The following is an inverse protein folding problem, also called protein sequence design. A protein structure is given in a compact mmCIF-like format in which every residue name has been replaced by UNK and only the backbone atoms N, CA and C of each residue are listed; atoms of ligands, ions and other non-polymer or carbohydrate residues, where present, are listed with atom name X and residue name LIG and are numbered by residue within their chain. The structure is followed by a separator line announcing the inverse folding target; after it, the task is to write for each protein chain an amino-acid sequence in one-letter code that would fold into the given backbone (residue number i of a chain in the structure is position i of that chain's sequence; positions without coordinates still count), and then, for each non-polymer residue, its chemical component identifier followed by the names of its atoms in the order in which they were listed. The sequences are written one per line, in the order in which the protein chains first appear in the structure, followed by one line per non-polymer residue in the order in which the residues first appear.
data_IF_918401599419
#
_entry.id   IF_918401599419
#
_cell.length_a   1.000
_cell.length_b   1.000
_cell.length_c   1.000
_cell.angle_alpha   90.00
_cell.angle_beta   90.00
_cell.angle_gamma   90.00
#
_symmetry.space_group_name_H-M   'P 1'
#
loop_
_entity.id
_entity.type
_entity.pdbx_description
1 polymer ?
#
# COMPACT_ATOMS: atom_id res chain seq x y z
N UNK A 1 -74.02 -79.44 1.50
CA UNK A 1 -72.88 -79.33 1.85
C UNK A 1 -71.72 -79.67 0.71
N UNK A 2 -71.69 -78.27 0.56
CA UNK A 2 -70.91 -78.33 -0.91
C UNK A 2 -70.43 -76.80 -1.11
N UNK A 3 -68.86 -77.03 -0.75
CA UNK A 3 -67.93 -75.36 -1.52
C UNK A 3 -66.97 -76.11 -2.01
N UNK A 4 -66.42 -75.72 -3.58
CA UNK A 4 -65.77 -75.63 -4.24
C UNK A 4 -65.58 -73.74 -4.21
N UNK A 5 -63.98 -73.94 -5.04
CA UNK A 5 -63.96 -72.92 -5.57
C UNK A 5 -62.11 -72.74 -6.02
N UNK A 6 -61.73 -73.07 -7.29
CA UNK A 6 -60.98 -72.36 -7.92
C UNK A 6 -59.04 -71.60 -8.14
N UNK A 7 -58.28 -72.24 -8.92
CA UNK A 7 -56.90 -71.41 -8.79
C UNK A 7 -56.71 -70.04 -9.58
N UNK A 8 -55.55 -69.10 -9.18
CA UNK A 8 -54.98 -68.22 -10.38
C UNK A 8 -53.33 -68.10 -10.08
N UNK A 9 -52.59 -67.70 -10.32
CA UNK A 9 -51.37 -67.14 -10.55
C UNK A 9 -51.49 -65.71 -11.04
N UNK A 10 -51.21 -64.53 -10.05
CA UNK A 10 -50.46 -63.13 -10.65
C UNK A 10 -49.31 -62.84 -9.44
N UNK A 11 -48.40 -61.81 -9.98
CA UNK A 11 -47.22 -60.81 -9.64
C UNK A 11 -47.72 -59.54 -8.55
N UNK A 12 -46.88 -59.34 -7.88
CA UNK A 12 -46.91 -57.96 -7.78
C UNK A 12 -45.24 -57.25 -7.38
N UNK A 13 -44.62 -56.59 -7.35
CA UNK A 13 -43.04 -55.95 -6.98
C UNK A 13 -43.42 -54.60 -6.02
N UNK A 14 -42.46 -53.69 -5.95
CA UNK A 14 -41.06 -53.32 -5.05
C UNK A 14 -41.20 -52.04 -3.97
N UNK A 15 -39.96 -51.68 -3.45
CA UNK A 15 -39.61 -50.48 -3.05
C UNK A 15 -38.63 -50.83 -2.06
N UNK A 16 -37.48 -50.78 -2.34
CA UNK A 16 -36.29 -49.14 -2.36
C UNK A 16 -35.66 -48.60 -1.16
N UNK A 17 -34.24 -48.85 -1.20
CA UNK A 17 -33.36 -48.19 -0.35
C UNK A 17 -31.75 -48.06 -0.88
N UNK A 18 -31.65 -47.04 -1.87
CA UNK A 18 -30.23 -46.83 -2.01
C UNK A 18 -29.83 -45.56 -1.62
N UNK A 19 -28.75 -45.52 -0.86
CA UNK A 19 -27.93 -44.65 -0.14
C UNK A 19 -26.88 -44.23 -0.92
N UNK A 20 -27.11 -43.43 -2.21
CA UNK A 20 -25.44 -42.74 -2.37
C UNK A 20 -25.38 -41.55 -1.67
N UNK A 21 -24.40 -41.82 -0.71
CA UNK A 21 -23.67 -40.47 0.25
C UNK A 21 -22.60 -40.15 -0.91
N UNK A 22 -22.73 -39.23 -1.60
CA UNK A 22 -21.24 -38.21 -2.37
C UNK A 22 -20.65 -37.60 -1.34
N UNK A 23 -19.60 -37.87 -0.55
CA UNK A 23 -18.33 -36.68 -0.77
C UNK A 23 -18.84 -36.12 0.85
N UNK A 24 -18.89 -36.70 1.90
CA UNK A 24 -18.55 -35.42 2.90
C UNK A 24 -17.13 -35.36 3.55
N UNK A 25 -17.20 -34.44 4.09
CA UNK A 25 -15.85 -33.48 4.42
C UNK A 25 -15.41 -34.91 5.25
N UNK A 26 -14.12 -35.21 4.88
CA UNK A 26 -13.35 -36.55 6.33
C UNK A 26 -12.26 -35.56 7.16
N UNK A 27 -12.13 -36.14 8.54
CA UNK A 27 -10.87 -35.33 9.53
C UNK A 27 -9.69 -35.51 8.22
N UNK A 28 -8.98 -34.02 8.49
CA UNK A 28 -7.89 -33.75 7.76
C UNK A 28 -8.42 -33.49 6.27
N UNK A 29 -9.09 -33.04 5.73
CA UNK A 29 -9.31 -32.59 4.30
C UNK A 29 -9.54 -30.94 4.00
N UNK A 30 -9.53 -30.76 3.24
CA UNK A 30 -9.16 -29.32 2.89
C UNK A 30 -7.43 -28.95 3.03
N UNK A 31 -7.21 -27.56 2.26
CA UNK A 31 -5.87 -27.13 2.38
C UNK A 31 -5.50 -27.23 3.85
N UNK A 32 -4.42 -27.71 4.28
CA UNK A 32 -3.65 -27.21 5.44
C UNK A 32 -3.96 -25.76 6.09
N UNK A 33 -4.15 -25.64 7.34
CA UNK A 33 -4.60 -24.51 8.11
C UNK A 33 -3.02 -23.25 7.27
N UNK A 34 -3.02 -22.23 7.06
CA UNK A 34 -2.24 -21.54 6.68
C UNK A 34 -1.25 -21.92 5.41
N UNK A 35 -1.63 -23.01 4.58
CA UNK A 35 -0.67 -23.66 3.37
C UNK A 35 -1.35 -22.51 1.99
N UNK A 36 -2.74 -21.51 2.00
CA UNK A 36 -2.55 -21.11 1.32
C UNK A 36 -1.36 -19.97 1.23
N UNK A 37 -1.17 -19.29 -0.12
CA UNK A 37 -0.36 -17.97 -0.65
C UNK A 37 -0.60 -17.08 0.48
N UNK A 38 -1.71 -16.39 1.04
CA UNK A 38 -1.80 -15.32 2.23
C UNK A 38 -1.39 -15.90 3.54
N UNK A 39 -0.85 -17.38 4.06
CA UNK A 39 -0.62 -17.78 5.02
C UNK A 39 -1.95 -17.94 6.18
N UNK A 40 -3.09 -17.42 5.43
CA UNK A 40 -4.34 -17.08 6.60
C UNK A 40 -4.99 -18.61 6.37
N UNK A 41 -5.96 -18.29 7.03
CA UNK A 41 -7.73 -19.54 6.86
C UNK A 41 -8.16 -18.63 6.01
N UNK A 42 -8.61 -19.64 4.43
CA UNK A 42 -9.22 -18.85 3.91
C UNK A 42 -11.00 -19.47 3.94
N UNK A 43 -11.75 -18.53 3.62
CA UNK A 43 -13.20 -18.85 3.59
C UNK A 43 -14.28 -18.72 2.17
N UNK A 44 -14.33 -19.80 1.44
CA UNK A 44 -15.23 -19.38 0.11
C UNK A 44 -16.25 -18.44 -0.07
N UNK A 45 -16.31 -17.72 -0.93
CA UNK A 45 -17.46 -16.59 -1.08
C UNK A 45 -17.53 -16.52 -2.72
N UNK A 46 -19.05 -16.28 -2.68
CA UNK A 46 -19.24 -16.59 -4.32
C UNK A 46 -19.58 -15.10 -4.99
N UNK A 47 -18.78 -15.03 -6.06
CA UNK A 47 -18.90 -13.37 -6.49
C UNK A 47 -18.92 -13.46 -8.06
N UNK A 48 -19.95 -12.10 -8.79
CA UNK A 48 -20.29 -12.17 -9.74
C UNK A 48 -18.76 -12.29 -10.81
N UNK A 49 -18.94 -13.26 -12.10
CA UNK A 49 -17.39 -13.53 -12.91
C UNK A 49 -16.63 -12.12 -13.29
N UNK A 50 -17.29 -11.21 -13.37
CA UNK A 50 -16.80 -9.71 -14.19
C UNK A 50 -16.01 -9.49 -12.94
N UNK A 51 -16.22 -9.81 -11.56
CA UNK A 51 -15.54 -9.25 -10.62
C UNK A 51 -14.50 -9.67 -10.13
N UNK A 52 -14.20 -10.63 -10.82
CA UNK A 52 -13.11 -12.12 -10.33
C UNK A 52 -12.01 -11.16 -10.65
N UNK A 53 -11.59 -10.85 -12.04
CA UNK A 53 -10.42 -10.17 -11.75
C UNK A 53 -9.81 -8.83 -10.79
N UNK A 54 -11.00 -7.80 -10.51
CA UNK A 54 -10.78 -7.05 -9.65
C UNK A 54 -10.31 -7.48 -8.16
N UNK A 55 -11.27 -8.44 -7.38
CA UNK A 55 -10.70 -9.11 -6.67
C UNK A 55 -9.40 -9.97 -6.42
N UNK A 56 -8.92 -10.22 -7.69
CA UNK A 56 -7.43 -10.71 -7.70
C UNK A 56 -6.44 -9.75 -7.66
N UNK A 57 -6.84 -8.88 -8.50
CA UNK A 57 -5.58 -7.24 -8.54
C UNK A 57 -5.47 -7.00 -7.07
N UNK A 58 -6.80 -6.59 -6.07
CA UNK A 58 -6.52 -5.94 -4.80
C UNK A 58 -6.08 -7.59 -4.12
N UNK A 59 -6.06 -8.47 -3.76
CA UNK A 59 -5.31 -9.57 -2.96
C UNK A 59 -4.00 -9.21 -3.18
N UNK A 60 -3.74 -9.71 -4.61
CA UNK A 60 -2.06 -9.54 -5.02
C UNK A 60 -1.81 -8.06 -4.41
N UNK A 61 -2.51 -6.81 -4.45
CA UNK A 61 -1.80 -5.47 -4.44
C UNK A 61 -1.96 -5.57 -2.51
N UNK A 62 -2.78 -5.94 -1.71
CA UNK A 62 -2.85 -6.05 0.01
C UNK A 62 -1.80 -6.59 -0.07
N UNK A 63 -1.22 -8.20 -0.94
CA UNK A 63 0.05 -8.53 -0.30
C UNK A 63 1.18 -8.04 -0.73
N UNK A 64 1.44 -7.26 -1.74
CA UNK A 64 2.35 -6.63 -1.81
C UNK A 64 2.36 -5.24 -0.58
N UNK A 65 1.44 -4.64 -0.08
CA UNK A 65 1.92 -4.10 1.26
C UNK A 65 1.96 -4.13 2.39
N UNK A 66 1.11 -5.34 2.84
CA UNK A 66 1.93 -6.11 3.73
C UNK A 66 3.48 -6.88 3.58
N UNK A 67 4.24 -7.17 2.56
CA UNK A 67 5.37 -6.97 2.37
C UNK A 67 6.28 -5.63 2.80
N UNK A 68 5.71 -4.47 2.06
CA UNK A 68 5.98 -3.11 2.48
C UNK A 68 5.84 -2.81 3.93
N UNK A 69 5.14 -3.51 5.01
CA UNK A 69 4.76 -3.28 6.18
C UNK A 69 6.03 -3.63 6.92
N UNK A 70 6.28 -4.94 6.29
CA UNK A 70 7.46 -5.72 6.94
C UNK A 70 9.13 -4.90 6.78
N UNK A 71 8.69 -4.27 5.69
CA UNK A 71 10.12 -3.55 5.39
C UNK A 71 10.06 -1.85 6.41
N UNK A 72 9.23 -1.43 5.98
CA UNK A 72 8.81 -0.33 7.00
C UNK A 72 8.86 -0.67 8.84
N UNK A 73 8.56 -1.85 9.30
CA UNK A 73 8.83 -2.21 10.84
C UNK A 73 10.47 -2.23 11.19
N UNK A 74 11.30 -2.86 9.43
CA UNK A 74 12.97 -2.36 9.64
C UNK A 74 13.30 -1.05 9.31
N UNK A 75 12.72 -0.37 9.01
CA UNK A 75 12.63 0.82 9.33
C UNK A 75 12.36 2.20 10.59
N UNK A 76 11.73 1.38 11.25
CA UNK A 76 11.50 1.56 12.32
C UNK A 76 12.26 1.71 13.33
N UNK A 77 13.03 0.29 13.50
CA UNK A 77 13.65 -0.20 13.92
C UNK A 77 15.21 0.40 13.87
N UNK A 78 15.30 0.57 12.73
CA UNK A 78 16.68 1.20 12.39
C UNK A 78 16.46 3.01 12.96
N UNK A 79 15.54 3.17 12.34
CA UNK A 79 15.47 4.85 12.91
C UNK A 79 15.67 5.27 14.67
N UNK A 80 15.49 4.15 15.68
CA UNK A 80 15.56 3.76 16.68
C UNK A 80 13.87 4.55 17.48
N UNK A 81 12.79 4.44 16.64
CA UNK A 81 11.64 5.58 16.93
C UNK A 81 11.52 7.14 16.64
N UNK A 82 12.77 7.46 16.29
CA UNK A 82 12.41 8.76 16.11
C UNK A 82 11.66 9.18 15.07
N UNK A 83 11.34 8.57 13.98
CA UNK A 83 10.48 8.78 12.80
C UNK A 83 9.77 7.72 11.97
N UNK A 84 8.29 8.59 12.62
CA UNK A 84 6.95 8.06 11.73
C UNK A 84 6.59 7.90 10.73
N UNK A 85 6.89 6.62 10.28
CA UNK A 85 6.29 6.48 8.83
C UNK A 85 4.93 6.08 8.72
N UNK A 86 4.63 6.73 7.72
CA UNK A 86 3.08 6.14 7.60
C UNK A 86 2.72 5.69 6.03
N UNK A 87 1.84 4.99 5.82
CA UNK A 87 1.54 4.29 4.82
C UNK A 87 -0.20 5.36 4.10
N UNK A 88 -0.32 5.31 3.33
CA UNK A 88 -1.42 5.48 2.53
C UNK A 88 -2.36 4.12 2.65
N UNK A 89 -3.54 5.04 3.82
CA UNK A 89 -4.42 4.20 4.10
C UNK A 89 -4.93 3.25 2.35
N UNK A 90 -4.87 1.71 2.96
CA UNK A 90 -5.89 1.25 1.97
C UNK A 90 -7.09 1.06 1.65
N UNK A 91 -8.16 2.05 2.14
CA UNK A 91 -9.51 2.32 2.36
C UNK A 91 -10.18 3.45 2.98
N UNK A 92 -10.37 3.96 1.77
CA UNK A 92 -11.40 5.33 1.44
C UNK A 92 -11.27 6.36 0.11
N UNK A 93 -11.45 5.62 -0.95
CA UNK A 93 -11.36 6.93 -1.60
C UNK A 93 -11.73 8.35 -0.97
N UNK A 94 -10.91 9.42 -1.15
CA UNK A 94 -11.53 10.75 -0.64
C UNK A 94 -11.50 11.73 -1.27
N UNK A 95 -12.62 11.74 -2.43
CA UNK A 95 -12.63 12.79 -3.62
C UNK A 95 -13.50 14.06 -3.36
N UNK A 96 -11.79 14.80 -3.06
CA UNK A 96 -12.07 16.19 -3.23
C UNK A 96 -12.72 17.17 -4.32
N UNK A 97 -13.70 18.57 -4.07
CA UNK A 97 -13.79 19.03 -5.35
C UNK A 97 -12.64 20.02 -5.27
N UNK A 98 -12.07 19.84 -6.86
CA UNK A 98 -10.87 20.63 -6.97
C UNK A 98 -11.54 21.80 -8.05
N UNK A 99 -11.38 23.34 -7.42
CA UNK A 99 -11.68 24.32 -8.04
C UNK A 99 -10.46 24.35 -9.33
N UNK A 100 -11.17 24.54 -10.16
CA UNK A 100 -9.72 24.52 -11.73
C UNK A 100 -9.50 26.46 -11.55
N UNK A 101 -9.80 27.74 -11.14
CA UNK A 101 -9.54 28.71 -10.71
C UNK A 101 -8.50 28.62 -9.35
N UNK A 102 -7.21 28.77 -9.72
CA UNK A 102 -6.60 29.14 -8.97
C UNK A 102 -6.43 29.94 -7.85
N UNK A 103 -7.16 30.31 -6.30
CA UNK A 103 -7.37 31.28 -5.54
C UNK A 103 -6.06 31.81 -5.56
N UNK A 104 -6.68 33.15 -5.62
CA UNK A 104 -5.19 34.30 -5.72
C UNK A 104 -5.41 34.58 -4.25
N UNK A 105 -3.95 34.49 -3.51
CA UNK A 105 -3.95 34.63 -1.88
C UNK A 105 -4.00 36.83 -1.94
N UNK A 106 -5.61 37.22 -1.70
CA UNK A 106 -6.26 37.89 -2.05
C UNK A 106 -7.18 37.98 -2.37
N UNK A 107 -7.88 39.08 -2.92
CA UNK A 107 -9.30 39.87 -3.17
C UNK A 107 -10.33 38.48 -3.87
N UNK A 108 -11.13 37.82 -4.15
CA UNK A 108 -11.78 36.98 -4.99
C UNK A 108 -12.59 37.50 -5.81
N UNK A 109 -12.97 37.19 -7.22
CA UNK A 109 -13.71 37.65 -8.18
C UNK A 109 -15.37 36.92 -7.51
N UNK A 110 -16.13 37.53 -7.58
CA UNK A 110 -17.50 36.94 -7.37
C UNK A 110 -18.10 36.38 -8.11
N UNK A 111 -17.71 35.80 -9.50
CA UNK A 111 -18.27 35.34 -10.35
C UNK A 111 -18.18 34.01 -11.22
N UNK A 112 -17.51 33.20 -10.17
CA UNK A 112 -16.78 31.69 -11.12
C UNK A 112 -16.82 30.88 -10.10
N UNK A 113 -17.99 30.01 -10.07
CA UNK A 113 -18.61 28.71 -9.48
C UNK A 113 -19.01 27.78 -10.53
N UNK A 114 -17.76 27.50 -11.14
CA UNK A 114 -17.84 26.29 -12.15
C UNK A 114 -16.48 24.80 -11.01
N UNK A 115 -16.94 23.85 -10.59
CA UNK A 115 -16.67 22.92 -10.05
C UNK A 115 -15.84 21.73 -11.05
N UNK A 116 -14.76 21.98 -11.52
CA UNK A 116 -14.77 21.21 -13.24
C UNK A 116 -14.15 20.22 -12.89
N UNK A 117 -13.11 19.39 -11.88
CA UNK A 117 -13.23 18.32 -11.38
C UNK A 117 -12.74 17.86 -9.86
N UNK A 118 -13.00 16.69 -9.81
CA UNK A 118 -12.59 15.69 -8.23
C UNK A 118 -10.43 15.25 -8.44
N UNK A 119 -10.26 15.94 -7.14
CA UNK A 119 -9.16 15.54 -6.84
C UNK A 119 -9.56 14.34 -5.84
N UNK A 120 -8.34 13.15 -6.23
CA UNK A 120 -7.58 12.18 -5.70
C UNK A 120 -6.30 12.51 -5.17
N UNK A 121 -5.88 12.86 -3.97
CA UNK A 121 -4.57 13.34 -3.60
C UNK A 121 -3.95 12.04 -3.50
N UNK A 122 -3.91 10.68 -3.59
CA UNK A 122 -3.36 9.43 -3.77
C UNK A 122 -3.11 9.58 -5.02
N UNK A 123 -4.32 9.90 -6.00
CA UNK A 123 -3.62 9.87 -7.64
C UNK A 123 -2.79 11.05 -7.65
N UNK A 124 -2.74 11.93 -7.22
CA UNK A 124 -1.76 13.01 -7.46
C UNK A 124 -0.89 13.09 -7.10
N UNK A 125 -0.26 12.38 -6.17
CA UNK A 125 1.02 12.10 -5.30
C UNK A 125 1.24 11.31 -5.51
N UNK A 126 1.16 10.22 -5.56
CA UNK A 126 1.27 8.69 -5.34
C UNK A 126 0.93 8.31 -6.51
N UNK A 127 2.41 7.60 -7.08
CA UNK A 127 2.94 7.43 -8.48
C UNK A 127 2.41 5.56 -8.98
N UNK A 128 3.24 4.93 -7.97
CA UNK A 128 3.52 3.95 -7.51
C UNK A 128 3.13 3.58 -5.71
N UNK A 129 1.68 3.30 -5.56
CA UNK A 129 1.73 2.67 -4.08
C UNK A 129 2.30 1.78 -3.69
N UNK A 130 2.83 1.03 -4.08
CA UNK A 130 4.18 -0.33 -3.88
C UNK A 130 5.31 -0.23 -3.57
N UNK A 131 5.50 1.17 -4.17
CA UNK A 131 6.98 1.82 -3.61
C UNK A 131 7.27 3.09 -3.16
N UNK A 132 5.57 3.58 -2.88
CA UNK A 132 5.70 5.15 -1.77
C UNK A 132 5.23 5.21 -0.15
N UNK A 133 6.27 5.66 0.44
CA UNK A 133 5.74 5.81 1.69
C UNK A 133 5.93 7.26 2.22
N UNK A 134 5.61 7.66 3.32
CA UNK A 134 5.21 9.19 3.89
C UNK A 134 5.41 8.97 5.59
N UNK A 135 6.65 10.40 5.64
CA UNK A 135 7.53 10.45 6.48
C UNK A 135 7.08 11.45 7.21
N UNK A 136 6.84 12.35 8.15
CA UNK A 136 6.64 13.81 8.90
C UNK A 136 8.92 13.72 9.08
N UNK A 137 8.68 15.07 8.92
CA UNK A 137 10.35 16.04 9.01
C UNK A 137 10.18 16.55 10.65
N UNK A 138 11.66 15.81 10.99
CA UNK A 138 11.97 16.32 12.14
C UNK A 138 13.20 17.13 12.04
N UNK A 139 13.24 18.32 12.43
CA UNK A 139 14.25 19.38 12.45
C UNK A 139 13.85 20.39 11.44
N UNK A 140 15.03 21.20 10.98
CA UNK A 140 14.82 22.62 9.88
C UNK A 140 15.91 22.43 9.00
N UNK A 141 17.08 21.05 8.73
CA UNK A 141 17.89 21.18 8.18
C UNK A 141 18.15 20.95 6.45
N UNK A 142 16.11 21.47 6.54
CA UNK A 142 16.18 21.21 4.61
C UNK A 142 15.20 22.91 4.34
N UNK A 143 15.31 24.03 5.58
CA UNK A 143 14.73 24.88 5.44
C UNK A 143 14.67 26.04 4.60
N UNK A 144 15.64 26.29 3.80
CA UNK A 144 16.30 27.27 2.56
C UNK A 144 15.00 26.79 1.61
N UNK A 145 14.56 25.19 1.32
CA UNK A 145 13.84 25.28 0.06
C UNK A 145 12.49 24.88 1.05
N UNK A 146 12.32 25.53 1.47
CA UNK A 146 10.36 25.56 2.43
C UNK A 146 10.13 24.09 3.03
N UNK A 147 11.10 23.11 3.56
CA UNK A 147 10.68 22.07 4.05
C UNK A 147 10.98 22.36 5.35
N UNK A 148 10.18 22.73 6.28
CA UNK A 148 10.19 22.59 7.55
C UNK A 148 9.62 21.36 8.68
N UNK A 149 10.20 21.42 9.79
CA UNK A 149 9.98 20.44 10.91
C UNK A 149 8.08 20.08 10.74
N UNK A 150 7.73 19.06 11.29
CA UNK A 150 6.78 18.90 10.87
C UNK A 150 6.22 18.54 9.20
N UNK A 151 6.32 18.93 8.52
CA UNK A 151 5.57 18.63 7.19
C UNK A 151 5.81 17.28 7.21
N UNK A 152 4.78 16.57 5.97
CA UNK A 152 4.85 15.07 5.07
C UNK A 152 5.64 14.91 4.10
N UNK A 153 6.08 14.34 3.96
CA UNK A 153 7.58 14.09 2.54
C UNK A 153 6.70 12.76 1.87
N UNK A 154 6.53 12.95 0.84
CA UNK A 154 5.92 11.94 -0.46
C UNK A 154 7.62 11.52 -0.59
N UNK A 155 7.32 10.11 -0.39
CA UNK A 155 8.74 9.44 -0.80
C UNK A 155 8.82 7.97 -1.67
N UNK A 156 9.46 8.02 -2.96
CA UNK A 156 9.03 7.33 -3.38
C UNK A 156 10.41 6.41 -4.06
N UNK A 157 10.84 5.14 -3.57
CA UNK A 157 11.67 4.06 -3.15
C UNK A 157 12.07 3.65 -4.99
N UNK A 158 11.16 3.82 -5.99
CA UNK A 158 11.27 3.17 -7.43
C UNK A 158 11.85 3.94 -7.79
N UNK A 159 12.10 5.29 -7.30
CA UNK A 159 13.13 6.46 -8.29
C UNK A 159 14.43 6.16 -8.37
N UNK A 160 15.28 6.10 -9.27
CA UNK A 160 16.54 6.33 -8.86
C UNK A 160 17.11 7.38 -8.42
N UNK A 161 17.93 7.57 -7.37
CA UNK A 161 18.48 9.07 -6.83
C UNK A 161 19.40 9.47 -7.83
N UNK A 162 18.99 10.97 -8.04
CA UNK A 162 20.19 11.34 -9.34
C UNK A 162 20.72 13.03 -8.46
N UNK A 163 21.46 13.30 -9.15
CA UNK A 163 21.96 14.52 -8.68
C UNK A 163 20.86 15.64 -8.54
N UNK A 164 20.82 16.47 -7.55
CA UNK A 164 20.11 17.59 -6.88
C UNK A 164 18.88 17.12 -6.86
N UNK A 165 18.40 15.41 -6.53
CA UNK A 165 16.99 15.32 -6.41
C UNK A 165 17.17 15.06 -4.34
N UNK A 166 16.24 15.50 -3.88
CA UNK A 166 15.87 15.66 -2.16
C UNK A 166 15.84 13.98 -2.28
N UNK A 167 16.31 13.41 -0.99
CA UNK A 167 16.47 11.91 -0.64
C UNK A 167 16.65 11.66 0.61
N UNK A 168 15.69 10.43 1.14
CA UNK A 168 15.78 9.63 2.67
C UNK A 168 17.01 8.97 2.11
N UNK A 169 18.14 9.33 3.06
CA UNK A 169 19.00 8.45 3.07
C UNK A 169 19.21 8.17 4.80
N UNK A 170 19.59 7.21 4.97
CA UNK A 170 20.14 6.20 6.63
C UNK A 170 21.71 6.33 6.58
N UNK A 171 22.07 7.54 7.93
CA UNK A 171 23.13 7.34 7.92
C UNK A 171 24.13 6.77 9.29
N UNK A 172 24.79 5.59 8.86
CA UNK A 172 24.87 5.59 10.39
C UNK A 172 23.79 4.74 11.00
N UNK A 173 22.64 3.81 10.43
CA UNK A 173 21.61 3.80 10.64
C UNK A 173 20.06 4.80 11.10
N UNK A 174 20.96 6.13 10.75
CA UNK A 174 20.17 7.70 11.35
C UNK A 174 19.38 7.72 9.97
N UNK A 175 17.87 8.03 9.84
CA UNK A 175 17.40 8.08 8.75
C UNK A 175 17.41 9.99 8.61
N UNK A 176 17.75 10.70 7.30
CA UNK A 176 17.87 12.30 7.23
C UNK A 176 17.66 12.52 5.76
N UNK A 177 17.01 13.65 5.73
CA UNK A 177 16.59 14.17 4.70
C UNK A 177 17.77 15.32 4.04
N UNK A 178 18.34 14.91 2.83
CA UNK A 178 19.37 15.90 2.29
C UNK A 178 18.88 16.13 0.82
N UNK A 179 19.50 16.89 0.16
CA UNK A 179 19.79 16.77 -1.22
C UNK A 179 21.26 16.25 -1.62
N UNK A 180 21.03 15.24 -2.25
CA UNK A 180 21.70 13.98 -3.46
C UNK A 180 22.75 14.99 -4.12
N UNK A 181 23.99 15.07 -3.77
CA UNK A 181 24.88 16.17 -4.91
C UNK A 181 26.06 15.26 -5.41
N UNK A 182 26.06 14.85 -7.04
CA UNK A 182 27.32 13.81 -7.34
C UNK A 182 28.38 14.94 -8.33
N UNK A 183 29.22 14.87 -7.59
CA UNK A 183 30.39 15.69 -8.46
C UNK A 183 31.20 14.61 -8.81
N UNK A 184 32.61 14.69 -9.09
CA UNK A 184 33.27 14.33 -9.97
C UNK A 184 34.23 14.35 -8.77
N UNK A 185 34.32 14.92 -7.73
CA UNK A 185 34.80 15.22 -6.37
C UNK A 185 34.57 13.81 -5.53
N UNK A 186 33.16 13.66 -5.85
CA UNK A 186 32.73 12.48 -4.73
C UNK A 186 31.08 12.84 -4.52
N UNK A 187 29.94 11.64 -3.85
CA UNK A 187 28.41 11.68 -3.59
C UNK A 187 28.40 12.40 -2.17
N UNK A 188 27.98 13.36 -2.09
CA UNK A 188 27.36 14.46 -0.72
C UNK A 188 25.92 14.36 -0.54
N UNK A 189 25.79 14.33 0.94
CA UNK A 189 24.54 14.85 1.40
C UNK A 189 24.39 16.50 1.92
N UNK A 190 23.89 17.10 1.06
CA UNK A 190 23.76 18.44 1.67
C UNK A 190 22.67 18.86 1.72
N UNK A 191 22.78 19.56 3.09
CA UNK A 191 21.62 20.04 3.46
C UNK A 191 21.45 21.69 2.95
N UNK A 192 19.78 21.83 3.25
CA UNK A 192 19.50 23.33 2.77
C UNK A 192 19.22 24.00 4.00
N UNK A 193 20.58 23.81 4.68
CA UNK A 193 20.19 25.38 5.76
C UNK A 193 22.23 25.56 6.41
N UNK A 194 22.11 26.72 6.07
CA UNK A 194 23.85 26.80 6.72
C UNK A 194 24.35 26.57 7.85
N UNK A 195 23.46 25.76 8.70
CA UNK A 195 23.93 25.81 10.30
C UNK A 195 24.38 24.28 10.13
N UNK A 196 23.61 23.63 9.17
CA UNK A 196 24.19 22.08 9.36
C UNK A 196 25.67 21.81 7.96
N UNK A 197 26.40 21.21 8.24
CA UNK A 197 27.23 20.73 7.13
C UNK A 197 27.31 19.68 6.37
N UNK A 198 27.53 19.34 4.94
CA UNK A 198 27.54 18.46 4.28
C UNK A 198 28.19 16.93 4.75
N UNK A 199 27.78 16.22 4.00
CA UNK A 199 27.85 14.91 4.56
C UNK A 199 28.82 14.20 3.44
N UNK A 200 29.64 13.90 3.54
CA UNK A 200 30.41 12.97 2.28
C UNK A 200 30.13 11.56 2.41
N UNK A 201 29.74 10.95 1.28
CA UNK A 201 29.45 9.23 1.32
C UNK A 201 30.62 8.97 0.86
N UNK A 202 31.29 8.01 2.00
CA UNK A 202 32.37 7.54 1.18
C UNK A 202 32.34 6.12 1.36
N UNK A 203 33.12 5.08 0.52
CA UNK A 203 33.06 3.32 0.13
C UNK A 203 32.95 2.88 1.30
N UNK A 204 33.80 3.23 2.72
CA UNK A 204 33.44 2.25 4.13
C UNK A 204 32.20 3.27 4.83
N UNK A 205 31.41 4.09 4.34
CA UNK A 205 30.55 5.05 5.26
C UNK A 205 29.08 3.88 5.32
N UNK A 206 28.68 3.90 6.06
CA UNK A 206 27.27 2.96 6.19
C UNK A 206 25.66 4.26 5.42
N UNK A 207 26.07 4.40 4.68
CA UNK A 207 24.58 4.88 3.70
C UNK A 207 23.70 4.44 3.17
N UNK A 208 22.79 4.55 3.28
CA UNK A 208 21.60 3.60 2.65
C UNK A 208 20.63 4.88 1.80
N UNK A 209 20.26 4.78 0.44
CA UNK A 209 19.38 5.97 0.40
C UNK A 209 18.09 5.05 0.24
N UNK A 210 17.38 5.77 0.83
CA UNK A 210 15.81 4.65 1.14
C UNK A 210 14.79 5.26 -0.17
N UNK A 211 14.83 5.86 -0.93
CA UNK A 211 14.16 6.86 -1.88
C UNK A 211 14.12 8.88 -2.17
N UNK A 212 13.46 8.75 -3.48
CA UNK A 212 13.65 9.99 -3.56
C UNK A 212 12.30 11.12 -3.20
N UNK A 213 12.22 12.04 -2.86
CA UNK A 213 11.31 13.05 -2.18
C UNK A 213 10.72 13.60 -3.06
N UNK A 214 9.39 13.26 -3.51
CA UNK A 214 8.73 13.75 -4.82
C UNK A 214 7.61 14.63 -4.57
N UNK A 215 7.13 14.89 -3.49
CA UNK A 215 6.58 16.15 -2.93
C UNK A 215 6.55 16.27 -1.62
N UNK A 216 5.65 17.54 -1.16
CA UNK A 216 5.73 18.24 -0.05
C UNK A 216 4.63 18.61 0.80
N UNK A 217 4.05 18.08 1.75
CA UNK A 217 2.34 18.16 2.53
C UNK A 217 2.78 18.98 3.49
N UNK A 218 2.78 20.33 3.88
CA UNK A 218 2.66 21.33 4.92
C UNK A 218 0.88 21.63 5.15
N UNK A 219 1.30 21.59 7.11
CA UNK A 219 0.13 22.04 7.14
C UNK A 219 0.22 23.01 8.00
N UNK A 220 -0.92 24.11 8.00
CA UNK A 220 -0.78 25.02 8.28
C UNK A 220 -1.20 25.82 9.96
#
# INVERSE_FOLDING_TARGET
MTTRTTKTIKSAKPTSKNSNTHGGAREGAGRKKGSGTYGEPTKVMRVPESKVSVIKDWLEEVSGSEQQVAELDALQRVAKGKAKVQIPAASSEVLLPLYSHKVVAGFPSPADDYVEMVLDLNEKLVRNKAATFLLTVQGDSMKKIGIKDGDILVVDKSLTPSDGKIVIAAVDGELTVKRLSIKSTGTWLVPENDHYPPILIREESDVVIWGVVTSTISLL
#
